data_IF_426106385974
#
_entry.id   IF_426106385974
#
_cell.length_a   1.000
_cell.length_b   1.000
_cell.length_c   1.000
_cell.angle_alpha   90.00
_cell.angle_beta   90.00
_cell.angle_gamma   90.00
#
_symmetry.space_group_name_H-M   'P 1'
#
loop_
_entity.id
_entity.type
_entity.pdbx_description
1 polymer ?
#
# COMPACT_ATOMS: atom_id res chain seq x y z
N UNK A 1 -2.17 17.88 7.17
CA UNK A 1 -1.19 16.69 7.34
C UNK A 1 -0.46 15.89 6.04
N UNK A 2 0.81 15.63 6.31
CA UNK A 2 1.78 15.77 5.68
C UNK A 2 1.36 13.73 5.62
N UNK A 3 3.33 13.45 5.25
CA UNK A 3 2.69 12.02 4.32
C UNK A 3 3.44 10.97 5.68
N UNK A 4 4.17 11.82 6.50
CA UNK A 4 5.12 11.30 7.81
C UNK A 4 3.61 10.71 8.55
N UNK A 5 2.84 12.15 8.79
CA UNK A 5 2.07 12.11 9.83
C UNK A 5 0.96 11.06 9.45
N UNK A 6 0.59 10.71 8.18
CA UNK A 6 -0.49 10.17 7.20
C UNK A 6 -0.25 8.32 8.21
N UNK A 7 0.93 8.07 7.81
CA UNK A 7 1.85 6.89 7.95
C UNK A 7 2.35 6.53 9.54
N UNK A 8 2.04 7.37 10.16
CA UNK A 8 2.06 7.33 11.86
C UNK A 8 0.89 7.30 12.36
N UNK A 9 -0.45 7.99 11.84
CA UNK A 9 -1.74 7.57 11.87
C UNK A 9 -2.00 5.79 11.50
N UNK A 10 -1.42 5.10 10.39
CA UNK A 10 -1.58 4.16 10.31
C UNK A 10 -0.90 3.08 10.61
N UNK A 11 0.19 3.44 11.31
CA UNK A 11 0.56 2.64 12.72
C UNK A 11 -0.25 1.73 13.38
N UNK A 12 0.02 0.12 13.43
CA UNK A 12 -1.22 -0.63 14.15
C UNK A 12 -1.49 -2.04 13.15
N UNK A 13 -1.83 -2.58 13.53
CA UNK A 13 -2.45 -3.83 13.07
C UNK A 13 -4.38 -3.96 12.61
N UNK A 14 -4.29 -4.04 11.46
CA UNK A 14 -5.74 -4.12 10.94
C UNK A 14 -6.14 -5.01 10.35
N UNK A 15 -7.41 -5.24 10.37
CA UNK A 15 -8.65 -6.10 9.78
C UNK A 15 -8.98 -5.43 8.73
N UNK A 16 -8.49 -6.11 7.20
CA UNK A 16 -9.01 -5.44 6.04
C UNK A 16 -9.95 -6.43 5.06
N UNK A 17 -11.57 -5.89 4.84
CA UNK A 17 -12.34 -6.72 3.57
C UNK A 17 -12.16 -6.24 2.59
N UNK A 18 -11.96 -6.56 1.66
CA UNK A 18 -11.70 -5.87 -0.21
C UNK A 18 -11.92 -6.47 -0.59
N UNK A 19 -13.26 -5.69 -1.51
CA UNK A 19 -13.39 -6.07 -2.67
C UNK A 19 -13.33 -5.96 -4.25
N UNK A 20 -12.87 -6.68 -4.86
CA UNK A 20 -12.31 -6.29 -6.46
C UNK A 20 -13.16 -6.83 -7.02
N UNK A 21 -13.16 -6.01 -8.51
CA UNK A 21 -13.76 -6.32 -9.98
C UNK A 21 -12.72 -6.25 -10.72
N UNK A 22 -13.00 -7.37 -11.38
CA UNK A 22 -12.03 -7.40 -12.73
C UNK A 22 -13.18 -7.35 -13.94
N UNK A 23 -12.92 -6.08 -14.59
CA UNK A 23 -13.37 -6.03 -15.88
C UNK A 23 -12.94 -6.56 -17.04
N UNK A 24 -11.86 -7.00 -16.99
CA UNK A 24 -11.68 -7.89 -18.09
C UNK A 24 -11.63 -8.89 -17.97
N UNK A 25 -12.12 -9.94 -16.89
CA UNK A 25 -12.06 -11.33 -16.93
C UNK A 25 -13.99 -11.38 -16.60
N UNK A 26 -14.50 -10.24 -16.09
CA UNK A 26 -15.83 -10.25 -15.26
C UNK A 26 -16.26 -11.05 -13.67
N UNK A 27 -15.36 -10.73 -13.33
CA UNK A 27 -15.03 -11.90 -12.07
C UNK A 27 -15.02 -10.93 -10.83
N UNK A 28 -15.38 -11.29 -9.86
CA UNK A 28 -15.69 -10.47 -8.73
C UNK A 28 -14.39 -11.31 -7.65
N UNK A 29 -13.82 -10.46 -6.57
CA UNK A 29 -13.09 -11.06 -5.51
C UNK A 29 -13.67 -10.33 -4.19
N UNK A 30 -13.53 -11.53 -2.79
CA UNK A 30 -13.87 -10.77 -1.67
C UNK A 30 -11.93 -11.31 -1.14
N UNK A 31 -11.40 -10.34 -0.46
CA UNK A 31 -9.93 -10.66 0.25
C UNK A 31 -10.40 -10.22 1.75
N UNK A 32 -10.06 -10.74 2.55
CA UNK A 32 -9.75 -11.05 4.02
C UNK A 32 -8.35 -10.61 4.60
N UNK A 33 -7.63 -9.65 4.75
CA UNK A 33 -6.63 -9.63 5.09
C UNK A 33 -6.31 -9.18 6.71
N UNK A 34 -5.40 -9.47 7.48
CA UNK A 34 -4.74 -9.14 8.27
C UNK A 34 -3.33 -8.17 8.54
N UNK A 35 -3.25 -6.87 8.22
CA UNK A 35 -1.87 -5.94 7.88
C UNK A 35 -1.87 -4.98 9.17
N UNK A 36 -0.44 -5.43 9.06
CA UNK A 36 0.34 -4.73 10.16
C UNK A 36 1.76 -3.87 10.19
N UNK A 37 1.08 -2.74 10.50
CA UNK A 37 2.58 -1.32 9.83
C UNK A 37 3.02 -1.01 11.04
N UNK A 38 4.24 -1.24 11.07
CA UNK A 38 5.32 -0.51 12.43
C UNK A 38 6.39 0.30 11.73
N UNK A 39 6.17 1.53 12.14
CA UNK A 39 7.19 2.17 12.13
C UNK A 39 8.78 1.82 12.28
N UNK A 40 9.57 2.02 11.27
CA UNK A 40 11.06 1.56 11.75
C UNK A 40 11.55 2.97 11.71
N UNK A 41 12.96 3.02 12.15
CA UNK A 41 14.15 3.73 12.41
C UNK A 41 15.25 3.30 11.09
N UNK A 42 15.41 4.78 10.79
CA UNK A 42 16.55 4.51 9.38
C UNK A 42 17.64 3.99 9.37
N UNK A 43 18.29 3.39 10.91
CA UNK A 43 19.29 2.86 11.61
C UNK A 43 18.98 1.10 11.24
N UNK A 44 17.23 0.86 10.83
CA UNK A 44 17.26 -0.95 10.59
C UNK A 44 18.12 -1.63 9.34
N UNK A 45 18.75 -2.54 9.85
CA UNK A 45 19.84 -2.99 8.83
C UNK A 45 18.75 -3.35 7.18
N UNK A 46 17.60 -3.75 7.61
CA UNK A 46 16.86 -4.20 6.48
C UNK A 46 16.31 -2.76 5.86
N UNK A 47 16.21 -1.66 6.16
CA UNK A 47 16.08 -0.24 5.79
C UNK A 47 17.38 0.07 5.19
N UNK A 48 18.15 -0.21 5.33
CA UNK A 48 19.81 0.49 5.00
C UNK A 48 19.71 -0.12 4.01
N UNK A 49 19.84 -1.82 4.40
CA UNK A 49 20.00 -2.60 2.92
C UNK A 49 19.00 -2.15 1.75
N UNK A 50 17.93 -2.03 2.01
CA UNK A 50 16.88 -1.76 1.24
C UNK A 50 17.42 0.04 0.29
N UNK A 51 17.38 0.71 1.18
CA UNK A 51 17.93 1.80 0.59
C UNK A 51 19.34 2.24 -0.01
N UNK A 52 20.23 1.54 0.10
CA UNK A 52 21.68 1.12 -0.46
C UNK A 52 21.73 0.18 -1.84
N UNK A 53 20.63 -0.57 -1.76
CA UNK A 53 20.32 -0.92 -3.11
C UNK A 53 19.88 -0.26 -4.13
N UNK A 54 18.99 0.46 -3.28
CA UNK A 54 18.07 1.22 -4.49
C UNK A 54 18.76 2.22 -4.80
N UNK A 55 20.12 3.15 -4.35
CA UNK A 55 20.71 4.02 -4.50
C UNK A 55 20.04 5.52 -3.80
N UNK A 56 19.51 5.03 -2.64
CA UNK A 56 18.62 6.02 -2.37
C UNK A 56 19.60 7.17 -0.70
N UNK A 57 19.56 8.60 -1.01
CA UNK A 57 20.40 8.84 -0.32
C UNK A 57 19.91 9.03 1.01
N UNK A 58 19.91 8.37 2.40
CA UNK A 58 20.12 8.03 3.78
C UNK A 58 18.74 9.24 4.43
N UNK A 59 20.40 10.49 3.80
CA UNK A 59 19.99 11.73 4.37
C UNK A 59 18.54 12.38 4.11
N UNK A 60 18.06 12.07 2.74
CA UNK A 60 16.68 12.20 2.72
C UNK A 60 15.65 11.50 3.04
N UNK A 61 15.85 10.30 4.17
CA UNK A 61 14.77 9.89 4.16
C UNK A 61 15.09 10.22 6.12
N UNK A 62 13.27 10.66 6.47
CA UNK A 62 13.14 10.74 7.65
C UNK A 62 12.76 9.36 8.64
N UNK A 63 11.79 8.89 7.45
CA UNK A 63 10.90 7.82 8.55
C UNK A 63 11.09 6.29 7.26
N UNK A 64 11.11 5.14 7.63
CA UNK A 64 10.41 4.12 7.26
C UNK A 64 9.58 3.18 7.18
N UNK A 65 8.31 2.31 7.06
CA UNK A 65 7.41 1.98 7.17
C UNK A 65 7.72 0.29 7.15
N UNK A 66 7.41 -0.59 7.97
CA UNK A 66 7.23 -1.72 7.77
C UNK A 66 5.72 -2.40 7.33
N UNK A 67 5.41 -2.91 6.60
CA UNK A 67 4.05 -3.87 6.20
C UNK A 67 4.36 -5.41 5.89
N UNK A 68 3.37 -5.80 6.93
CA UNK A 68 3.13 -7.23 6.43
C UNK A 68 2.04 -7.13 6.83
N UNK A 69 1.29 -7.92 5.59
CA UNK A 69 0.11 -8.63 5.75
C UNK A 69 -0.04 -10.10 5.10
N UNK A 70 -1.24 -10.74 5.69
CA UNK A 70 -1.61 -12.29 5.78
C UNK A 70 -3.27 -12.23 5.05
N UNK A 71 -3.53 -12.36 3.54
CA UNK A 71 -4.66 -12.53 2.85
C UNK A 71 -5.32 -14.31 2.93
N UNK A 72 -6.55 -14.05 2.95
CA UNK A 72 -7.28 -15.18 2.70
C UNK A 72 -8.36 -14.52 1.69
N UNK A 73 -8.91 -15.51 0.32
CA UNK A 73 -9.84 -15.44 -0.51
C UNK A 73 -10.80 -16.30 -0.34
N UNK A 74 -11.93 -15.78 -0.08
CA UNK A 74 -13.04 -16.41 -0.03
C UNK A 74 -14.11 -17.00 -0.94
N UNK A 75 -13.38 -17.39 -2.33
CA UNK A 75 -13.75 -17.54 -3.77
C UNK A 75 -13.65 -18.68 -3.87
N UNK A 76 -12.89 -19.41 -3.84
CA UNK A 76 -13.29 -21.23 -3.91
C UNK A 76 -12.81 -22.37 -2.31
N UNK A 77 -13.75 -23.00 -2.59
CA UNK A 77 -12.73 -24.38 -1.30
C UNK A 77 -12.21 -25.04 -1.69
N UNK A 78 -11.48 -24.52 -3.04
CA UNK A 78 -9.99 -25.30 -3.28
C UNK A 78 -9.04 -24.44 -3.19
N UNK A 79 -9.46 -23.03 -3.59
CA UNK A 79 -8.12 -21.77 -3.15
C UNK A 79 -7.92 -21.65 -1.56
N UNK A 80 -9.07 -21.73 -1.03
CA UNK A 80 -9.23 -21.57 0.75
C UNK A 80 -7.97 -21.75 1.23
N UNK A 81 -6.62 -23.09 0.03
CA UNK A 81 -5.68 -22.94 0.97
C UNK A 81 -4.40 -22.19 0.85
N UNK A 82 -4.65 -20.98 -0.19
CA UNK A 82 -3.91 -20.11 -0.67
C UNK A 82 -3.49 -18.81 0.42
N UNK A 83 -3.08 -19.26 1.47
CA UNK A 83 -2.48 -18.33 2.74
C UNK A 83 -1.33 -17.58 1.43
N UNK A 84 -2.10 -16.14 0.88
CA UNK A 84 -0.74 -15.27 0.44
C UNK A 84 -0.16 -14.11 2.37
N UNK A 85 0.73 -14.10 1.79
CA UNK A 85 1.38 -13.37 2.94
C UNK A 85 2.67 -12.96 2.39
N UNK A 86 3.15 -11.63 2.89
CA UNK A 86 4.31 -10.73 2.31
C UNK A 86 4.32 -9.63 3.33
N UNK A 87 5.90 -9.22 3.46
CA UNK A 87 6.33 -8.23 3.80
C UNK A 87 7.06 -7.04 2.65
N UNK A 88 6.24 -5.58 3.18
CA UNK A 88 7.05 -4.63 2.36
C UNK A 88 7.84 -3.66 3.46
N UNK A 89 8.90 -3.01 2.64
CA UNK A 89 9.54 -1.67 3.50
C UNK A 89 8.85 -0.41 2.38
N UNK A 90 8.64 0.39 3.14
CA UNK A 90 8.12 1.61 2.15
C UNK A 90 8.79 2.97 3.13
N UNK A 91 9.27 3.35 1.98
CA UNK A 91 9.86 5.12 2.43
C UNK A 91 9.65 5.79 1.32
N UNK A 92 8.81 6.93 2.16
CA UNK A 92 8.25 7.97 2.07
C UNK A 92 9.17 8.98 1.71
N UNK A 93 9.20 10.28 0.42
CA UNK A 93 10.28 10.98 0.89
C UNK A 93 9.28 12.44 -0.18
N UNK A 94 9.62 13.37 0.51
CA UNK A 94 9.00 14.27 0.61
C UNK A 94 9.53 15.32 -0.20
N UNK A 95 8.76 15.83 -1.47
CA UNK A 95 9.20 16.83 -2.71
C UNK A 95 8.40 18.47 -2.19
N UNK A 96 6.95 17.96 -1.70
CA UNK A 96 6.86 19.08 -0.42
C UNK A 96 5.72 19.32 0.50
N UNK A 97 5.20 19.86 1.41
CA UNK A 97 4.21 19.48 2.01
C UNK A 97 3.17 18.19 1.88
N UNK A 98 2.55 17.49 0.62
CA UNK A 98 1.29 17.13 0.22
C UNK A 98 1.94 16.41 -0.68
N UNK A 99 3.26 16.32 -1.24
CA UNK A 99 3.07 15.77 -2.65
C UNK A 99 4.28 15.08 -2.82
N UNK A 100 4.88 13.80 -3.08
CA UNK A 100 6.23 13.50 -3.31
C UNK A 100 6.43 12.55 -3.53
N UNK A 101 7.13 11.08 -3.07
CA UNK A 101 7.26 9.67 -3.49
C UNK A 101 7.26 8.66 -2.57
N UNK A 102 6.72 7.60 -3.10
CA UNK A 102 6.55 6.37 -2.21
C UNK A 102 7.62 5.35 -2.99
N UNK A 103 8.65 5.00 -2.33
CA UNK A 103 9.19 3.86 -2.80
C UNK A 103 9.18 2.71 -1.88
N UNK A 104 8.87 1.79 -2.83
CA UNK A 104 8.63 0.49 -1.47
C UNK A 104 9.14 -1.08 -2.44
N UNK A 105 9.77 -1.79 -1.54
CA UNK A 105 10.03 -3.00 -1.75
C UNK A 105 8.66 -4.12 -2.32
N UNK A 106 8.71 -4.89 -3.38
CA UNK A 106 7.81 -5.83 -4.15
C UNK A 106 7.92 -7.19 -3.67
N UNK A 107 7.69 -8.08 -2.62
CA UNK A 107 7.75 -9.58 -2.96
C UNK A 107 8.98 -9.09 -2.74
N UNK A 108 9.29 -11.30 -2.20
CA UNK A 108 10.24 -12.09 -1.71
C UNK A 108 11.61 -12.32 -2.44
N UNK A 109 10.93 -12.31 -3.64
CA UNK A 109 12.19 -12.37 -4.46
C UNK A 109 12.77 -12.25 -5.52
N UNK A 110 11.85 -10.58 -5.72
CA UNK A 110 12.65 -9.77 -6.96
C UNK A 110 12.99 -8.48 -5.82
N UNK A 111 14.19 -7.74 -6.45
CA UNK A 111 14.39 -6.76 -5.77
C UNK A 111 14.03 -5.47 -7.14
N UNK A 112 12.64 -5.24 -6.75
CA UNK A 112 11.90 -4.57 -8.40
C UNK A 112 11.11 -3.41 -7.42
N UNK A 113 12.28 -2.38 -7.24
CA UNK A 113 11.71 -1.19 -6.83
C UNK A 113 10.62 -0.74 -7.34
N UNK A 114 9.16 -0.58 -6.95
CA UNK A 114 8.45 0.46 -7.28
C UNK A 114 8.32 1.95 -6.64
N UNK A 115 8.30 2.85 -7.79
CA UNK A 115 8.14 4.06 -7.38
C UNK A 115 6.74 4.50 -7.69
N UNK A 116 6.06 5.10 -6.90
CA UNK A 116 4.60 5.54 -6.65
C UNK A 116 5.30 7.46 -6.65
N UNK A 117 4.25 7.97 -7.37
CA UNK A 117 3.53 9.13 -6.85
C UNK A 117 3.06 9.61 -5.56
N UNK A 118 3.13 10.40 -4.85
CA UNK A 118 1.72 10.71 -3.99
C UNK A 118 1.57 12.29 -3.84
N UNK A 119 0.11 12.65 -3.42
CA UNK A 119 -0.73 13.57 -3.26
C UNK A 119 -1.96 13.60 -1.72
N UNK A 120 -1.17 14.10 -0.98
CA UNK A 120 -2.08 14.70 0.30
C UNK A 120 -3.36 15.78 0.12
N UNK A 121 -4.72 15.18 0.01
CA UNK A 121 -5.41 16.07 -0.03
C UNK A 121 -5.64 17.07 0.93
N UNK A 122 -6.58 17.95 0.97
CA UNK A 122 -7.10 18.99 1.93
C UNK A 122 -7.85 18.17 2.76
N UNK A 123 -8.74 17.28 2.84
CA UNK A 123 -9.45 16.77 3.81
C UNK A 123 -8.36 14.98 4.32
N UNK A 124 -7.37 14.85 3.99
CA UNK A 124 -6.44 14.27 4.70
C UNK A 124 -6.31 12.81 3.18
N UNK A 125 -7.21 12.98 2.80
CA UNK A 125 -7.13 11.88 1.56
C UNK A 125 -5.70 11.58 0.98
N UNK A 126 -4.86 10.46 0.83
CA UNK A 126 -3.55 10.11 0.35
C UNK A 126 -4.15 9.56 -0.96
N UNK A 127 -3.44 10.34 -2.00
CA UNK A 127 -3.61 9.56 -3.53
C UNK A 127 -2.03 9.12 -3.51
N UNK A 128 -2.28 7.89 -4.03
CA UNK A 128 -0.95 7.36 -4.59
C UNK A 128 -1.20 6.69 -5.97
N UNK A 129 -0.36 7.09 -7.15
CA UNK A 129 0.14 6.58 -8.42
C UNK A 129 1.14 5.90 -8.62
N UNK A 130 0.65 4.95 -9.08
CA UNK A 130 1.86 3.82 -9.62
C UNK A 130 1.91 3.16 -10.77
N UNK A 131 2.82 2.96 -11.65
CA UNK A 131 2.69 2.65 -12.76
C UNK A 131 3.60 1.77 -12.63
N UNK A 132 3.17 0.56 -13.70
CA UNK A 132 4.07 -0.46 -13.50
C UNK A 132 3.83 -1.32 -14.98
N UNK A 133 4.80 -1.23 -15.93
CA UNK A 133 4.58 -2.20 -17.16
C UNK A 133 3.83 -1.56 -18.01
N UNK A 134 3.05 -1.72 -18.53
CA UNK A 134 1.52 -1.26 -19.37
C UNK A 134 0.34 -0.86 -18.36
N UNK A 135 0.73 -1.08 -16.77
CA UNK A 135 -0.61 -0.65 -16.42
C UNK A 135 -0.03 0.70 -15.43
N UNK A 136 -1.26 1.44 -14.93
CA UNK A 136 -1.56 2.25 -14.16
C UNK A 136 -2.45 2.03 -12.54
N UNK A 137 -2.06 2.69 -12.01
CA UNK A 137 -2.80 1.95 -10.54
C UNK A 137 -3.01 3.78 -9.72
N UNK A 138 -4.23 4.26 -9.92
CA UNK A 138 -4.26 4.58 -8.69
C UNK A 138 -5.07 4.56 -7.21
N UNK A 139 -4.08 4.73 -6.30
CA UNK A 139 -5.38 3.98 -5.15
C UNK A 139 -5.61 5.69 -4.17
N UNK A 140 -6.69 5.63 -3.61
CA UNK A 140 -6.94 6.38 -2.76
C UNK A 140 -6.95 5.95 -1.12
N UNK A 141 -6.83 6.74 0.10
CA UNK A 141 -6.54 6.27 1.17
C UNK A 141 -7.37 6.80 1.85
N UNK A 142 -8.39 7.23 2.69
CA UNK A 142 -8.73 8.14 3.82
C UNK A 142 -9.33 7.59 5.11
N UNK A 143 -8.94 8.42 6.26
CA UNK A 143 -9.28 8.13 7.95
C UNK A 143 -10.90 8.50 7.56
N UNK A 144 -12.14 7.59 7.93
CA UNK A 144 -13.05 7.96 8.60
C UNK A 144 -13.24 7.94 10.09
N UNK A 145 -11.73 7.38 10.85
CA UNK A 145 -11.91 7.94 12.09
C UNK A 145 -10.67 7.02 12.35
N UNK A 146 -9.65 7.21 13.57
CA UNK A 146 -8.53 6.93 13.97
C UNK A 146 -8.61 5.48 13.82
N UNK A 147 -9.92 4.25 14.13
CA UNK A 147 -9.60 3.28 13.86
C UNK A 147 -10.67 2.96 12.58
N UNK A 148 -11.05 3.36 11.93
CA UNK A 148 -11.61 2.99 10.37
C UNK A 148 -10.92 4.38 9.68
N UNK A 149 -10.37 3.17 8.39
CA UNK A 149 -9.82 3.77 6.81
C UNK A 149 -10.41 2.85 6.33
N UNK A 150 -10.68 3.57 4.85
CA UNK A 150 -10.70 2.94 3.77
C UNK A 150 -9.87 3.53 2.58
N UNK A 151 -9.65 2.40 1.85
CA UNK A 151 -9.21 2.53 0.56
C UNK A 151 -10.09 1.92 -1.09
N UNK A 152 -9.49 2.74 -2.04
CA UNK A 152 -10.18 2.68 -3.01
C UNK A 152 -9.22 2.52 -4.13
N UNK A 153 -9.17 1.79 -5.23
CA UNK A 153 -7.50 1.37 -6.53
C UNK A 153 -8.86 1.33 -7.76
N UNK A 154 -8.02 2.26 -8.71
CA UNK A 154 -8.58 1.75 -9.81
C UNK A 154 -7.35 1.44 -10.48
N UNK A 155 -7.58 0.17 -11.41
CA UNK A 155 -6.00 -0.19 -12.56
C UNK A 155 -6.72 0.05 -14.40
N UNK A 156 -6.03 0.87 -14.54
CA UNK A 156 -6.32 1.01 -16.16
C UNK A 156 -4.72 0.89 -16.48
N UNK A 157 -5.20 0.53 -18.54
CA UNK A 157 -4.19 0.01 -19.33
C UNK A 157 -3.74 1.49 -19.44
N UNK A 158 -2.33 1.43 -20.18
CA UNK A 158 -2.04 2.89 -20.29
C UNK A 158 -2.23 3.15 -21.27
N UNK A 159 -1.66 2.47 -22.03
CA UNK A 159 -1.92 2.86 -23.97
C UNK A 159 -3.73 3.04 -24.41
N UNK A 160 -4.40 1.81 -23.62
CA UNK A 160 -5.69 2.15 -24.15
C UNK A 160 -7.21 3.20 -22.91
N UNK A 161 -6.03 3.43 -21.68
CA UNK A 161 -7.10 4.13 -20.53
C UNK A 161 -8.47 3.01 -20.78
N UNK A 162 -8.39 2.23 -21.05
CA UNK A 162 -9.41 0.88 -20.03
C UNK A 162 -9.62 0.65 -18.98
N UNK A 163 -10.62 0.54 -18.61
CA UNK A 163 -10.33 -0.15 -16.89
C UNK A 163 -10.18 -1.45 -16.46
N UNK A 164 -9.42 -1.94 -16.19
CA UNK A 164 -9.12 -3.16 -16.09
C UNK A 164 -9.51 -3.83 -14.82
N UNK A 165 -9.13 -2.87 -13.28
CA UNK A 165 -9.78 -3.54 -11.99
C UNK A 165 -9.97 -2.30 -11.47
N UNK A 166 -10.99 -2.74 -10.77
CA UNK A 166 -11.01 -1.34 -9.46
C UNK A 166 -11.87 -2.45 -8.24
N UNK A 167 -11.22 -1.73 -7.12
CA UNK A 167 -11.31 -2.69 -5.84
C UNK A 167 -11.58 -1.37 -4.99
N UNK A 168 -12.21 -1.79 -3.64
CA UNK A 168 -12.97 -0.71 -2.58
C UNK A 168 -12.24 -1.48 -0.87
N UNK A 169 -11.86 -1.29 -0.27
CA UNK A 169 -11.68 -2.11 1.17
C UNK A 169 -11.93 -1.20 2.16
N UNK A 170 -12.39 -1.62 3.49
CA UNK A 170 -12.81 -1.37 4.52
C UNK A 170 -11.51 -1.91 5.54
N UNK A 171 -11.02 -1.12 6.69
CA UNK A 171 -10.13 -1.42 7.15
C UNK A 171 -10.18 -1.27 8.69
N UNK A 172 -10.18 -2.03 9.42
CA UNK A 172 -10.54 -2.04 10.94
C UNK A 172 -9.51 -2.05 11.80
N UNK A 173 -9.44 -0.93 12.66
CA UNK A 173 -8.06 -1.37 13.53
C UNK A 173 -8.07 -2.17 14.35
N UNK A 174 -7.35 -3.54 14.35
CA UNK A 174 -7.37 -4.25 16.14
C UNK A 174 -6.90 -3.52 17.22
N UNK A 175 -7.84 -2.83 18.01
CA UNK A 175 -8.05 -2.48 19.40
C UNK A 175 -7.67 -4.06 20.51
N UNK A 176 -6.35 -4.27 20.98
CA UNK A 176 -5.70 -4.95 21.86
C UNK A 176 -6.73 -4.28 23.07
N UNK A 177 -7.15 -5.07 23.82
CA UNK A 177 -7.75 -5.26 24.89
C UNK A 177 -7.13 -5.28 25.79
#
# INVERSE_FOLDING_TARGET
MNIEEFFLKSVGEWNSMRSGHSLAFQEFEEIRSKIKIVASKTNDSRVIEFLKDNSINTNAVNKAFLINWEAKSDWNEEDQKKESSGESILVPIEISKTEGKIIRSVGYTEAIKLVSLYKILDDGTLIIYSDYNSISTEERIWFVSNNLRSRSSVTRAIDSLAILQTSYASEIRSIKK
#
